data_IF_691229177343
#
_entry.id   IF_691229177343
#
_cell.length_a   1.000
_cell.length_b   1.000
_cell.length_c   1.000
_cell.angle_alpha   90.00
_cell.angle_beta   90.00
_cell.angle_gamma   90.00
#
_symmetry.space_group_name_H-M   'P 1'
#
loop_
_entity.id
_entity.type
_entity.pdbx_description
1 polymer ?
#
# COMPACT_ATOMS: atom_id res chain seq x y z
N UNK A 1 -23.73 9.71 -6.72
CA UNK A 1 -24.08 9.45 -4.74
C UNK A 1 -22.84 10.12 -4.34
N UNK A 2 -22.67 10.42 -3.49
CA UNK A 2 -21.52 11.02 -2.81
C UNK A 2 -20.97 9.93 -1.80
N UNK A 3 -19.78 9.07 -2.40
CA UNK A 3 -19.05 8.41 -1.54
C UNK A 3 -18.09 9.04 -0.52
N UNK A 4 -18.68 10.33 -0.53
CA UNK A 4 -17.65 10.73 0.48
C UNK A 4 -17.30 10.61 1.68
N UNK A 5 -16.52 10.45 2.66
CA UNK A 5 -16.23 9.70 4.25
C UNK A 5 -15.40 10.99 4.69
N UNK A 6 -15.73 11.57 5.54
CA UNK A 6 -14.77 12.48 7.03
C UNK A 6 -13.63 11.81 6.76
N UNK A 7 -12.15 13.01 7.20
CA UNK A 7 -11.36 12.03 7.14
C UNK A 7 -11.39 11.09 8.57
N UNK A 8 -11.67 12.01 9.65
CA UNK A 8 -11.92 10.85 10.94
C UNK A 8 -12.55 9.68 11.12
N UNK A 9 -13.28 9.70 9.89
CA UNK A 9 -14.58 8.26 9.93
C UNK A 9 -13.44 7.20 8.84
N UNK A 10 -12.75 7.68 7.82
CA UNK A 10 -12.08 7.04 7.13
C UNK A 10 -11.14 5.71 7.70
N UNK A 11 -11.22 4.51 7.33
CA UNK A 11 -10.84 3.32 7.27
C UNK A 11 -9.20 3.80 6.91
N UNK A 12 -7.78 3.56 7.46
CA UNK A 12 -6.59 3.59 6.85
C UNK A 12 -5.75 2.11 6.51
N UNK A 13 -5.69 2.80 5.03
CA UNK A 13 -4.93 1.18 4.20
C UNK A 13 -3.40 1.90 4.00
N UNK A 14 -2.48 0.93 4.66
CA UNK A 14 -1.43 0.59 4.67
C UNK A 14 -0.97 -0.44 3.26
N UNK A 15 -0.77 0.72 2.00
CA UNK A 15 -0.30 -0.10 0.67
C UNK A 15 1.33 -0.32 0.69
N UNK A 16 1.54 -1.29 0.48
CA UNK A 16 2.62 -1.88 -0.02
C UNK A 16 3.13 -2.32 -1.39
N UNK A 17 3.76 -1.60 -1.96
CA UNK A 17 3.87 -1.44 -3.48
C UNK A 17 5.29 -0.07 -3.78
N UNK A 18 5.68 -0.16 -4.88
CA UNK A 18 6.21 0.47 -5.86
C UNK A 18 6.11 2.06 -5.31
N UNK A 19 6.87 3.09 -4.72
CA UNK A 19 6.68 4.30 -4.30
C UNK A 19 5.91 4.85 -5.59
N UNK A 20 4.71 5.50 -5.52
CA UNK A 20 3.70 6.01 -6.01
C UNK A 20 4.37 7.53 -6.72
N UNK A 21 5.59 7.53 -6.56
CA UNK A 21 6.02 8.83 -7.20
C UNK A 21 7.12 8.50 -8.21
N UNK A 22 7.22 6.92 -8.79
CA UNK A 22 7.97 6.59 -9.36
C UNK A 22 6.89 7.13 -10.51
N UNK A 23 7.74 6.16 -12.14
CA UNK A 23 7.42 5.96 -13.26
C UNK A 23 7.39 4.90 -13.61
N UNK A 24 6.90 3.95 -12.93
CA UNK A 24 6.49 2.33 -13.07
C UNK A 24 5.07 1.95 -13.26
N UNK A 25 4.41 0.94 -14.06
CA UNK A 25 3.45 0.61 -14.22
C UNK A 25 2.64 0.54 -12.86
N UNK A 26 3.25 -0.05 -11.76
CA UNK A 26 3.14 -0.23 -10.45
C UNK A 26 2.81 1.35 -9.81
N UNK A 27 3.46 1.97 -9.51
CA UNK A 27 3.62 3.09 -9.70
C UNK A 27 2.10 4.25 -9.53
N UNK A 28 2.06 4.08 -10.76
CA UNK A 28 1.12 4.55 -11.79
C UNK A 28 0.10 4.29 -11.39
N UNK A 29 -0.37 2.56 -11.00
CA UNK A 29 -1.33 2.35 -11.14
C UNK A 29 -1.97 2.70 -9.25
N UNK A 30 -0.64 2.20 -8.61
CA UNK A 30 -0.60 2.71 -6.73
C UNK A 30 -1.33 4.39 -6.65
N UNK A 31 -0.88 5.23 -7.60
CA UNK A 31 -1.03 6.43 -7.38
C UNK A 31 -2.84 6.61 -7.83
N UNK A 32 -3.49 5.74 -8.90
CA UNK A 32 -4.72 6.13 -9.37
C UNK A 32 -5.74 5.11 -8.53
N UNK A 33 -5.22 4.45 -7.49
CA UNK A 33 -5.77 3.92 -6.19
C UNK A 33 -5.91 5.02 -5.52
N UNK A 34 -5.22 5.51 -5.00
CA UNK A 34 -4.84 6.57 -3.63
C UNK A 34 -5.28 7.48 -4.45
N UNK A 35 -5.63 8.18 -5.79
CA UNK A 35 -6.14 9.29 -6.08
C UNK A 35 -7.72 9.54 -6.01
N UNK A 36 -7.69 8.21 -6.51
CA UNK A 36 -9.28 7.63 -6.98
C UNK A 36 -10.21 7.50 -5.57
N UNK A 37 -9.71 7.05 -4.47
CA UNK A 37 -10.12 6.51 -3.17
C UNK A 37 -9.80 7.51 -2.16
N UNK A 38 -8.88 8.31 -2.04
CA UNK A 38 -8.96 9.44 -1.16
C UNK A 38 -9.84 10.27 -0.59
N UNK A 39 -11.21 10.19 -0.87
CA UNK A 39 -12.18 10.83 -0.40
C UNK A 39 -12.88 9.59 0.68
N UNK A 40 -13.00 8.12 0.32
CA UNK A 40 -13.06 7.35 0.91
C UNK A 40 -11.97 6.57 2.03
N UNK A 41 -10.75 6.38 1.60
CA UNK A 41 -9.88 5.89 2.67
C UNK A 41 -8.35 6.89 3.31
N UNK A 42 -8.44 6.76 3.93
CA UNK A 42 -6.73 7.36 4.06
C UNK A 42 -5.33 6.50 4.18
N UNK A 43 -4.47 6.99 3.69
CA UNK A 43 -3.21 5.91 2.66
C UNK A 43 -2.18 5.82 3.48
N UNK A 44 -1.50 5.21 4.07
CA UNK A 44 0.05 5.18 4.23
C UNK A 44 0.51 4.32 3.43
N UNK A 45 2.17 4.98 2.54
CA UNK A 45 2.52 3.65 1.67
C UNK A 45 3.74 3.80 2.05
N UNK A 46 4.41 2.57 2.08
CA UNK A 46 5.74 2.02 2.30
C UNK A 46 6.26 2.01 1.09
N UNK A 47 6.95 3.36 0.66
CA UNK A 47 7.47 3.50 -0.85
C UNK A 47 8.63 2.26 -1.18
N UNK A 48 8.28 1.47 -1.98
CA UNK A 48 9.39 0.65 -2.36
C UNK A 48 9.93 0.54 -4.02
N UNK A 49 10.91 -0.05 -4.51
CA UNK A 49 11.68 -0.03 -5.68
C UNK A 49 12.50 1.41 -5.61
N UNK A 50 12.68 2.60 -4.65
CA UNK A 50 13.59 3.03 -5.04
C UNK A 50 14.82 3.41 -3.90
N UNK A 51 15.94 4.14 -4.43
CA UNK A 51 16.76 4.27 -3.30
C UNK A 51 16.46 6.08 -3.07
N UNK A 52 16.12 6.24 -1.97
CA UNK A 52 15.35 7.51 -1.72
C UNK A 52 16.35 8.21 -1.48
N UNK A 53 16.73 9.52 -1.33
CA UNK A 53 17.45 10.57 -0.51
C UNK A 53 16.64 11.01 0.72
N UNK A 54 15.40 10.51 0.78
CA UNK A 54 14.35 11.00 1.85
C UNK A 54 14.45 9.79 2.83
N UNK A 55 15.12 8.62 3.28
CA UNK A 55 14.85 7.24 3.30
C UNK A 55 14.75 7.68 4.82
N UNK A 56 13.87 7.23 5.52
CA UNK A 56 13.47 7.42 6.86
C UNK A 56 12.62 8.46 7.47
N UNK A 57 11.88 9.37 6.28
CA UNK A 57 11.28 10.65 6.38
C UNK A 57 9.81 10.48 5.64
N UNK A 58 8.57 11.02 6.78
CA UNK A 58 7.30 10.36 6.00
C UNK A 58 7.01 11.81 5.53
N UNK A 59 6.50 11.57 4.40
CA UNK A 59 6.11 12.64 3.05
C UNK A 59 4.64 12.49 3.61
N UNK A 60 4.26 13.97 3.14
CA UNK A 60 2.97 14.40 3.17
C UNK A 60 2.65 15.07 1.50
N UNK A 61 1.60 14.40 1.22
CA UNK A 61 0.80 14.52 -0.20
C UNK A 61 -0.30 14.70 -0.36
N UNK A 62 -0.98 14.92 1.08
CA UNK A 62 -2.16 15.59 1.17
C UNK A 62 -2.50 16.33 0.38
N UNK A 63 -1.85 17.94 0.40
CA UNK A 63 -2.51 18.94 -0.43
C UNK A 63 -2.62 18.90 -1.80
N UNK A 64 -1.55 17.82 -2.63
CA UNK A 64 -1.18 17.40 -4.12
C UNK A 64 -2.49 16.98 -4.46
N UNK A 65 -3.10 15.96 -3.23
CA UNK A 65 -4.28 14.53 -3.61
C UNK A 65 -5.43 15.69 -3.51
N UNK A 66 -5.55 16.38 -2.18
CA UNK A 66 -6.67 17.55 -2.26
C UNK A 66 -6.58 18.48 -3.68
N UNK A 67 -5.67 18.92 -4.15
CA UNK A 67 -6.15 19.86 -5.26
C UNK A 67 -6.58 18.94 -6.58
N UNK A 68 -6.05 17.73 -6.88
CA UNK A 68 -6.53 16.58 -7.56
C UNK A 68 -7.42 16.37 -8.09
N UNK A 69 -8.19 16.10 -6.47
CA UNK A 69 -9.93 15.07 -6.00
C UNK A 69 -10.48 16.07 -5.63
N UNK A 70 -10.15 17.60 -5.68
CA UNK A 70 -10.99 18.80 -5.47
C UNK A 70 -11.66 18.42 -3.87
N UNK A 71 -10.82 17.65 -2.64
CA UNK A 71 -11.35 17.91 -1.66
C UNK A 71 -10.20 18.52 -0.35
N UNK A 72 -10.68 18.48 0.82
CA UNK A 72 -9.57 19.35 1.57
C UNK A 72 -8.97 19.10 2.55
N UNK A 73 -9.55 17.87 2.89
CA UNK A 73 -9.48 16.39 3.75
C UNK A 73 -8.63 15.28 3.49
N UNK A 74 -8.15 15.18 2.67
CA UNK A 74 -6.99 13.64 2.52
C UNK A 74 -6.46 13.67 3.16
N UNK A 75 -5.66 12.71 3.59
CA UNK A 75 -4.91 12.03 4.53
C UNK A 75 -3.98 10.83 3.91
N UNK A 76 -2.81 10.88 3.35
CA UNK A 76 -1.80 10.53 1.99
C UNK A 76 -0.48 10.92 2.58
N UNK A 77 0.06 9.46 2.91
CA UNK A 77 1.36 9.70 3.89
C UNK A 77 2.98 8.80 2.99
N UNK A 78 3.38 9.06 2.43
CA UNK A 78 4.32 8.14 1.98
C UNK A 78 5.63 8.21 3.55
N UNK A 79 6.11 7.10 3.41
CA UNK A 79 7.22 6.53 4.24
C UNK A 79 8.11 6.14 3.32
N UNK A 80 9.08 7.04 3.21
CA UNK A 80 10.16 7.12 2.26
C UNK A 80 11.08 5.88 2.68
N UNK A 81 11.91 4.46 2.20
CA UNK A 81 12.40 3.47 2.32
C UNK A 81 13.36 2.98 0.87
N UNK A 82 14.59 2.06 1.38
CA UNK A 82 15.21 1.88 0.49
C UNK A 82 15.14 0.44 -0.41
N UNK A 83 14.58 0.03 -1.32
CA UNK A 83 14.71 -1.27 -1.86
C UNK A 83 13.15 -1.69 -1.32
N UNK A 84 13.01 -2.55 -0.58
CA UNK A 84 11.54 -3.11 -0.64
C UNK A 84 11.15 -3.23 0.83
N UNK A 85 12.20 -2.77 1.63
CA UNK A 85 12.06 -3.08 3.44
C UNK A 85 12.25 -4.24 3.78
N UNK A 86 11.49 -4.53 5.02
CA UNK A 86 11.94 -4.85 6.17
C UNK A 86 10.88 -5.37 7.43
N UNK A 87 10.81 -6.95 7.74
CA UNK A 87 9.80 -6.97 8.95
C UNK A 87 9.89 -5.71 10.02
N UNK A 88 11.30 -5.17 10.08
CA UNK A 88 10.66 -4.20 11.85
C UNK A 88 10.18 -2.86 10.97
N UNK A 89 10.77 -2.59 9.95
CA UNK A 89 9.56 -1.36 9.17
C UNK A 89 8.61 -1.27 9.85
N UNK A 90 8.10 -2.78 8.41
CA UNK A 90 5.97 -3.14 8.95
C UNK A 90 6.20 -2.73 10.26
N UNK A 91 6.41 -3.34 11.04
CA UNK A 91 5.81 -3.66 12.48
C UNK A 91 5.81 -2.35 12.88
N UNK A 92 7.03 -1.72 12.97
CA UNK A 92 6.91 -0.24 13.21
C UNK A 92 5.75 0.70 12.51
N UNK A 93 5.75 0.33 11.21
CA UNK A 93 4.72 1.45 10.46
C UNK A 93 3.17 0.92 11.17
N UNK A 94 2.89 -0.57 11.14
CA UNK A 94 1.66 -0.85 11.36
C UNK A 94 1.40 -0.29 13.31
N UNK A 95 2.55 -0.39 14.13
CA UNK A 95 2.57 0.15 15.38
C UNK A 95 2.09 1.61 15.75
N UNK A 96 2.69 2.71 14.69
CA UNK A 96 2.72 3.67 14.86
C UNK A 96 1.15 4.18 13.59
N UNK A 97 1.02 3.80 12.63
CA UNK A 97 0.49 4.75 12.12
C UNK A 97 -0.98 3.64 12.08
N UNK A 98 -1.63 2.36 12.84
CA UNK A 98 -2.66 1.67 13.23
C UNK A 98 -3.50 1.30 11.96
N UNK A 99 -2.73 0.88 11.08
CA UNK A 99 -3.85 0.80 9.23
C UNK A 99 -5.17 -0.18 10.25
N UNK A 100 -6.39 0.11 9.09
CA UNK A 100 -7.19 -1.09 9.53
C UNK A 100 -7.02 -2.37 8.25
N UNK A 101 -6.07 -2.23 7.41
CA UNK A 101 -5.82 -3.15 6.88
C UNK A 101 -4.13 -2.89 5.88
N UNK A 102 -3.76 -4.05 5.70
CA UNK A 102 -2.57 -4.09 4.77
C UNK A 102 -3.15 -4.24 3.09
N UNK A 103 -2.77 -4.04 2.32
CA UNK A 103 -2.63 -3.97 1.06
C UNK A 103 -1.32 -3.93 -0.01
N UNK A 104 -1.32 -5.08 -0.62
CA UNK A 104 -0.02 -5.62 -1.56
C UNK A 104 -0.45 -5.23 -2.77
N UNK A 105 0.69 -4.36 -3.43
CA UNK A 105 0.35 -4.55 -4.74
C UNK A 105 1.72 -4.07 -5.28
N UNK A 106 2.56 -5.46 -5.60
CA UNK A 106 3.78 -5.45 -5.93
C UNK A 106 4.17 -6.70 -6.62
N UNK A 107 5.12 -7.34 -7.21
CA UNK A 107 5.54 -8.36 -7.32
C UNK A 107 6.08 -9.06 -6.06
N UNK A 108 5.15 -10.33 -5.94
CA UNK A 108 5.37 -10.87 -4.30
C UNK A 108 6.13 -11.68 -3.74
N UNK A 109 7.48 -11.69 -4.74
CA UNK A 109 8.73 -12.28 -4.98
C UNK A 109 10.23 -11.44 -4.42
N UNK A 110 9.33 -10.29 -4.09
CA UNK A 110 10.62 -9.04 -3.59
C UNK A 110 10.09 -9.29 -2.08
N UNK A 111 8.91 -9.71 -1.75
CA UNK A 111 8.53 -9.28 -0.16
C UNK A 111 8.44 -10.72 0.44
N UNK A 112 8.98 -11.60 -0.04
CA UNK A 112 8.80 -13.19 0.95
C UNK A 112 9.02 -12.86 2.26
N UNK A 113 9.34 -12.17 2.96
CA UNK A 113 10.41 -11.77 4.10
C UNK A 113 8.58 -11.54 5.01
N UNK A 114 7.56 -10.19 3.76
CA UNK A 114 6.02 -10.31 4.54
C UNK A 114 4.93 -11.65 4.56
N UNK A 115 5.54 -12.52 3.58
CA UNK A 115 4.52 -13.86 3.99
C UNK A 115 5.32 -14.63 4.65
N UNK A 116 6.31 -14.88 5.48
CA UNK A 116 6.68 -15.09 6.70
C UNK A 116 6.40 -14.65 8.01
N UNK A 117 5.70 -13.38 8.10
CA UNK A 117 5.15 -12.89 9.19
C UNK A 117 3.45 -12.89 8.89
N UNK A 118 3.22 -13.33 7.92
CA UNK A 118 1.74 -12.87 7.37
C UNK A 118 0.42 -13.58 8.61
N UNK A 119 1.18 -14.61 9.13
CA UNK A 119 0.40 -15.05 10.46
C UNK A 119 0.33 -13.59 11.73
N UNK A 120 0.91 -13.26 12.17
CA UNK A 120 1.43 -11.91 13.11
C UNK A 120 0.54 -10.97 12.49
N UNK A 121 0.81 -10.46 11.34
CA UNK A 121 -0.24 -9.65 10.33
C UNK A 121 -1.81 -9.99 10.79
N UNK A 122 -2.03 -10.99 10.66
CA UNK A 122 -3.24 -11.41 9.48
C UNK A 122 -3.99 -11.66 11.37
N UNK A 123 -3.29 -12.09 12.40
CA UNK A 123 -3.67 -11.97 13.71
C UNK A 123 -4.59 -10.72 14.14
N UNK A 124 -4.30 -9.54 13.24
CA UNK A 124 -4.74 -8.28 13.43
C UNK A 124 -5.39 -7.54 12.94
N UNK A 125 -5.24 -7.53 11.60
CA UNK A 125 -5.52 -6.82 10.18
C UNK A 125 -5.10 -7.17 8.99
N UNK A 126 -6.73 -7.60 8.28
CA UNK A 126 -6.60 -7.91 7.50
C UNK A 126 -5.76 -7.96 6.30
N UNK A 127 -5.60 -8.90 5.18
CA UNK A 127 -3.82 -8.75 4.63
C UNK A 127 -4.79 -9.01 2.81
N UNK A 128 -4.81 -8.25 2.35
CA UNK A 128 -5.12 -7.65 0.84
C UNK A 128 -3.76 -7.98 -0.15
N UNK A 129 -4.06 -8.58 -1.22
CA UNK A 129 -3.30 -8.72 -2.47
C UNK A 129 -4.07 -8.29 -3.65
N UNK A 130 -3.63 -7.28 -4.59
CA UNK A 130 -4.42 -7.03 -5.81
C UNK A 130 -3.40 -7.66 -6.67
N UNK A 131 -3.84 -8.96 -7.65
CA UNK A 131 -2.94 -9.67 -8.70
C UNK A 131 -2.70 -8.93 -9.69
N UNK A 132 -1.64 -8.54 -10.30
CA UNK A 132 -1.11 -8.28 -11.61
C UNK A 132 -0.41 -9.28 -12.48
N UNK A 133 -1.09 -10.18 -13.13
CA UNK A 133 -0.66 -10.89 -14.41
C UNK A 133 -0.98 -10.90 -15.94
N UNK A 134 -0.24 -10.34 -16.65
CA UNK A 134 -0.18 -10.12 -18.05
C UNK A 134 -0.31 -11.12 -19.03
N UNK A 135 0.21 -12.50 -18.94
CA UNK A 135 0.66 -13.12 -19.97
C UNK A 135 -0.16 -14.56 -18.91
N UNK A 136 -0.15 -15.68 -20.29
CA UNK A 136 -0.57 -17.16 -19.95
C UNK A 136 0.99 -18.09 -19.97
N UNK A 137 1.01 -19.11 -18.95
CA UNK A 137 -0.10 -19.29 -18.26
C UNK A 137 -0.25 -18.70 -16.77
N UNK A 138 -1.06 -18.68 -15.74
CA UNK A 138 -0.91 -17.85 -14.85
C UNK A 138 0.15 -18.40 -13.62
N UNK A 139 0.81 -17.69 -12.78
CA UNK A 139 1.61 -17.98 -12.20
C UNK A 139 1.80 -19.09 -11.09
N UNK A 140 1.49 -20.10 -11.23
CA UNK A 140 1.67 -21.29 -10.09
C UNK A 140 2.10 -21.19 -8.71
N UNK A 141 3.72 -20.24 -9.30
CA UNK A 141 5.08 -20.24 -8.38
C UNK A 141 4.04 -19.31 -7.15
N UNK A 142 3.15 -18.44 -7.49
CA UNK A 142 2.98 -17.57 -6.88
C UNK A 142 1.35 -17.78 -5.62
N UNK A 143 1.19 -18.98 -6.24
CA UNK A 143 0.38 -19.52 -5.52
C UNK A 143 0.38 -19.45 -3.65
N UNK A 144 1.41 -19.92 -3.23
CA UNK A 144 2.03 -19.65 -1.46
C UNK A 144 1.73 -18.16 -1.14
N UNK A 145 2.06 -17.23 -1.68
CA UNK A 145 1.66 -15.91 -1.67
C UNK A 145 0.54 -15.26 -1.31
N UNK A 146 -0.49 -16.04 -2.75
CA UNK A 146 -1.82 -15.55 -2.91
C UNK A 146 -2.48 -15.97 -1.53
N UNK A 147 -2.28 -17.44 -1.21
CA UNK A 147 -3.17 -18.42 -0.10
C UNK A 147 -2.77 -17.57 1.38
N UNK A 148 -1.76 -17.26 1.55
CA UNK A 148 -1.26 -15.96 2.53
C UNK A 148 -1.97 -15.00 2.94
N UNK A 149 -2.95 -14.73 2.21
CA UNK A 149 -3.75 -13.48 2.27
C UNK A 149 -5.17 -13.64 2.35
N UNK A 150 -6.06 -12.62 3.21
CA UNK A 150 -7.58 -12.78 3.77
C UNK A 150 -8.22 -12.92 1.93
N UNK A 151 -7.75 -11.90 1.22
CA UNK A 151 -8.58 -11.67 -0.46
C UNK A 151 -7.27 -11.06 -1.29
N UNK A 152 -8.06 -12.25 -2.41
CA UNK A 152 -7.06 -12.07 -3.65
C UNK A 152 -7.74 -11.04 -4.49
N UNK A 153 -7.43 -10.11 -5.00
CA UNK A 153 -7.81 -9.39 -5.97
C UNK A 153 -7.40 -9.00 -7.38
N UNK A 154 -8.59 -8.99 -8.38
CA UNK A 154 -7.49 -9.86 -9.97
C UNK A 154 -7.90 -8.98 -11.27
#
# INVERSE_FOLDING_TARGET
>A
MNDYIKKEDRKKILLLSDDMRLKSGIATMSREIIVGTAHHYNWVQIGAAINHPDKGKILFLSDDINQIRGIDDADVRIIANDGYGDCQLVRGVIASERPDSVFIFTDPRYWTWLFEMEREIRSKIPLVYLNIWDNLPYPMYNKPYYESCDALLA
#
